data_IF_633508915309
#
_entry.id   IF_633508915309
#
_cell.length_a   1.000
_cell.length_b   1.000
_cell.length_c   1.000
_cell.angle_alpha   90.00
_cell.angle_beta   90.00
_cell.angle_gamma   90.00
#
_symmetry.space_group_name_H-M   'P 1'
#
loop_
_entity.id
_entity.type
_entity.pdbx_description
1 polymer ?
#
# COMPACT_ATOMS: atom_id res chain seq x y z
N UNK A 1 10.59 -14.05 -27.42
CA UNK A 1 10.06 -13.48 -26.17
C UNK A 1 11.54 -14.30 -25.32
N UNK A 2 12.04 -13.25 -24.60
CA UNK A 2 13.07 -13.94 -23.66
C UNK A 2 12.98 -14.70 -22.74
N UNK A 3 13.79 -15.87 -22.83
CA UNK A 3 13.04 -17.42 -21.62
C UNK A 3 13.77 -17.09 -20.26
N UNK A 4 14.40 -16.16 -19.96
CA UNK A 4 14.68 -15.22 -18.65
C UNK A 4 14.04 -14.52 -17.79
N UNK A 5 13.14 -13.94 -19.15
CA UNK A 5 11.84 -12.86 -18.05
C UNK A 5 10.81 -14.06 -18.13
N UNK A 6 10.67 -15.63 -18.48
CA UNK A 6 9.54 -16.19 -18.26
C UNK A 6 10.12 -16.76 -16.68
N UNK A 7 11.24 -17.34 -16.82
CA UNK A 7 11.41 -17.86 -15.40
C UNK A 7 10.84 -17.15 -14.26
N UNK A 8 11.87 -15.90 -14.37
CA UNK A 8 11.69 -14.97 -13.39
C UNK A 8 10.42 -14.83 -12.32
N UNK A 9 9.29 -14.55 -13.75
CA UNK A 9 8.24 -14.79 -13.72
C UNK A 9 7.57 -15.61 -12.65
N UNK A 10 8.04 -17.36 -13.03
CA UNK A 10 7.64 -18.27 -12.39
C UNK A 10 7.87 -18.46 -11.17
N UNK A 11 9.22 -17.32 -10.83
CA UNK A 11 9.72 -17.52 -9.91
C UNK A 11 8.92 -16.75 -8.94
N UNK A 12 8.71 -15.66 -9.23
CA UNK A 12 7.43 -15.01 -9.00
C UNK A 12 6.70 -14.96 -7.58
N UNK A 13 5.86 -15.90 -8.86
CA UNK A 13 4.54 -17.04 -8.09
C UNK A 13 4.81 -18.03 -7.16
N UNK A 14 5.91 -18.99 -6.99
CA UNK A 14 6.63 -19.53 -5.83
C UNK A 14 6.58 -18.42 -4.71
N UNK A 15 7.58 -17.13 -4.91
CA UNK A 15 7.63 -16.36 -3.62
C UNK A 15 6.03 -16.03 -3.07
N UNK A 16 5.35 -15.35 -3.86
CA UNK A 16 4.52 -14.56 -3.16
C UNK A 16 3.06 -15.97 -2.17
N UNK A 17 3.18 -17.32 -2.47
CA UNK A 17 2.54 -18.17 -1.89
C UNK A 17 2.44 -18.65 -0.75
N UNK A 18 4.04 -18.62 -0.26
CA UNK A 18 3.71 -18.64 1.12
C UNK A 18 3.43 -17.08 2.09
N UNK A 19 3.26 -16.40 1.53
CA UNK A 19 2.68 -15.14 2.38
C UNK A 19 1.08 -15.25 1.95
N UNK A 20 0.58 -15.95 0.66
CA UNK A 20 -0.98 -16.06 0.82
C UNK A 20 -1.42 -17.40 1.69
N UNK A 21 -0.15 -18.61 1.86
CA UNK A 21 -0.38 -19.66 2.55
C UNK A 21 -1.18 -18.83 4.88
N UNK A 22 0.28 -18.26 4.89
CA UNK A 22 0.34 -17.02 6.35
C UNK A 22 -1.13 -16.26 6.38
N UNK A 23 -1.03 -16.01 5.17
CA UNK A 23 -2.48 -14.63 5.58
C UNK A 23 -4.02 -15.76 5.74
N UNK A 24 -4.17 -16.46 4.64
CA UNK A 24 -5.27 -17.26 4.56
C UNK A 24 -5.72 -18.15 5.41
N UNK A 25 -4.69 -18.90 6.15
CA UNK A 25 -4.69 -20.00 7.04
C UNK A 25 -4.15 -19.21 8.56
N UNK A 26 -4.46 -17.98 9.25
CA UNK A 26 -3.65 -17.75 10.49
C UNK A 26 -4.84 -17.86 11.36
N UNK A 27 -4.09 -17.68 12.90
CA UNK A 27 -4.82 -17.76 13.41
C UNK A 27 -5.96 -16.21 13.54
N UNK A 28 -6.90 -16.18 14.62
CA UNK A 28 -7.77 -15.23 15.15
C UNK A 28 -6.87 -14.06 15.74
N UNK A 29 -5.72 -15.18 16.73
CA UNK A 29 -4.76 -13.64 17.10
C UNK A 29 -3.70 -13.23 16.59
N UNK A 30 -4.05 -13.28 14.71
CA UNK A 30 -2.35 -12.98 13.86
C UNK A 30 -3.08 -11.47 13.15
N UNK A 31 -2.39 -10.39 13.24
CA UNK A 31 -3.51 -9.45 13.23
C UNK A 31 -3.76 -8.63 13.82
N UNK A 32 -3.58 -7.12 14.32
CA UNK A 32 -4.35 -6.35 14.96
C UNK A 32 -6.19 -6.10 14.76
N UNK A 33 -6.50 -6.42 13.57
CA UNK A 33 -7.62 -6.88 13.30
C UNK A 33 -8.65 -8.08 12.85
N UNK A 34 -7.60 -8.91 13.03
CA UNK A 34 -8.27 -10.41 12.47
C UNK A 34 -9.92 -10.41 13.30
N UNK A 35 -9.40 -10.48 14.71
CA UNK A 35 -11.04 -10.85 15.61
C UNK A 35 -12.34 -9.74 15.01
N UNK A 36 -11.74 -8.88 14.64
CA UNK A 36 -12.60 -7.88 14.67
C UNK A 36 -13.59 -7.97 12.98
N UNK A 37 -12.42 -8.83 11.68
CA UNK A 37 -12.95 -9.27 10.30
C UNK A 37 -13.85 -10.40 10.67
N UNK A 38 -13.79 -11.46 11.72
CA UNK A 38 -14.14 -12.34 12.11
C UNK A 38 -15.59 -12.07 12.61
N UNK A 39 -15.46 -11.75 13.68
CA UNK A 39 -16.37 -10.75 14.36
C UNK A 39 -17.75 -9.90 13.55
N UNK A 40 -17.52 -9.32 12.99
CA UNK A 40 -18.12 -8.74 11.52
C UNK A 40 -18.90 -9.26 10.99
N UNK A 41 -18.21 -10.68 10.20
CA UNK A 41 -18.76 -11.65 9.36
C UNK A 41 -19.58 -12.26 10.16
N UNK A 42 -19.57 -12.75 11.10
CA UNK A 42 -20.29 -13.63 11.82
C UNK A 42 -21.97 -12.50 12.41
N UNK A 43 -21.92 -11.66 12.17
CA UNK A 43 -22.84 -10.52 12.75
C UNK A 43 -23.29 -10.26 11.08
N UNK A 44 -22.90 -10.11 10.08
CA UNK A 44 -23.29 -9.93 8.77
C UNK A 44 -24.42 -11.33 8.51
N UNK A 45 -23.68 -12.89 8.85
CA UNK A 45 -24.08 -13.87 8.43
C UNK A 45 -25.66 -14.40 9.61
N UNK A 46 -25.60 -13.67 10.39
CA UNK A 46 -26.93 -13.82 11.68
C UNK A 46 -28.12 -12.65 11.23
N UNK A 47 -27.84 -11.64 10.16
CA UNK A 47 -28.35 -10.29 9.73
C UNK A 47 -28.39 -9.46 10.99
N UNK A 48 -27.45 -9.19 12.10
CA UNK A 48 -27.57 -8.43 12.70
C UNK A 48 -26.31 -7.49 12.66
N UNK A 49 -26.65 -6.74 11.42
CA UNK A 49 -25.99 -5.22 10.98
C UNK A 49 -26.94 -4.72 10.48
N UNK A 50 -26.77 -3.41 11.18
CA UNK A 50 -27.34 -1.94 11.09
C UNK A 50 -26.51 -1.57 9.87
N UNK A 51 -26.95 -1.11 8.86
CA UNK A 51 -26.45 -0.93 7.82
C UNK A 51 -26.17 1.26 7.96
N UNK A 52 -27.08 1.50 8.37
CA UNK A 52 -27.47 3.10 8.90
C UNK A 52 -26.46 3.41 9.94
N UNK A 53 -25.73 2.34 10.55
CA UNK A 53 -25.08 2.60 11.86
C UNK A 53 -23.61 2.05 11.89
N UNK A 54 -23.05 1.47 10.68
CA UNK A 54 -22.25 0.51 10.92
C UNK A 54 -20.85 1.53 10.19
N UNK A 55 -19.71 0.97 10.49
CA UNK A 55 -18.49 1.97 10.09
C UNK A 55 -17.57 1.36 9.44
N UNK A 56 -18.29 -0.24 8.54
CA UNK A 56 -17.58 -0.78 7.25
C UNK A 56 -18.00 0.14 6.07
N UNK A 57 -17.71 -0.35 5.19
CA UNK A 57 -17.76 0.38 3.73
C UNK A 57 -19.10 -0.62 3.64
N UNK A 58 -19.89 -0.43 2.43
CA UNK A 58 -20.86 -0.85 1.64
C UNK A 58 -20.73 -1.92 0.67
N UNK A 59 -19.43 -1.70 0.33
CA UNK A 59 -18.47 -2.95 -0.75
C UNK A 59 -18.11 -4.55 0.23
N UNK A 60 -18.00 -3.80 1.13
CA UNK A 60 -16.96 -4.70 2.21
C UNK A 60 -17.98 -5.67 3.15
N UNK A 61 -19.44 -5.10 3.09
CA UNK A 61 -20.53 -5.74 3.78
C UNK A 61 -21.34 -6.40 3.05
N UNK A 62 -21.18 -6.19 1.35
CA UNK A 62 -22.19 -7.20 0.68
C UNK A 62 -21.01 -8.36 0.33
N UNK A 63 -19.33 -8.08 0.32
CA UNK A 63 -18.18 -9.34 0.11
C UNK A 63 -18.54 -9.94 1.31
N UNK A 64 -18.95 -9.98 2.30
CA UNK A 64 -19.65 -10.31 3.88
C UNK A 64 -20.93 -11.49 3.72
N UNK A 65 -21.57 -10.57 3.25
CA UNK A 65 -22.90 -11.29 2.42
C UNK A 65 -22.45 -12.43 1.55
N UNK A 66 -21.94 -12.27 0.66
CA UNK A 66 -22.14 -12.93 -0.34
C UNK A 66 -21.12 -14.80 0.25
N UNK A 67 -19.88 -14.16 0.76
CA UNK A 67 -19.36 -15.68 1.60
C UNK A 67 -20.41 -16.23 2.12
N UNK A 68 -20.80 -15.57 3.30
CA UNK A 68 -21.71 -15.80 4.26
C UNK A 68 -22.91 -16.96 3.61
N UNK A 69 -23.31 -16.56 2.47
CA UNK A 69 -24.03 -17.40 1.89
C UNK A 69 -23.65 -18.46 1.32
N UNK A 70 -22.35 -19.14 1.17
CA UNK A 70 -21.61 -20.05 0.34
C UNK A 70 -21.30 -20.55 1.25
N UNK A 71 -20.81 -19.95 2.44
CA UNK A 71 -19.61 -20.41 3.52
C UNK A 71 -20.55 -20.14 5.08
N UNK A 72 -20.36 -21.28 6.13
CA UNK A 72 -20.67 -20.71 7.34
C UNK A 72 -19.49 -20.23 8.18
N UNK A 73 -18.44 -20.79 7.73
CA UNK A 73 -17.48 -20.63 8.61
C UNK A 73 -16.38 -19.34 8.84
N UNK A 74 -16.56 -18.41 9.79
CA UNK A 74 -15.68 -17.07 9.57
C UNK A 74 -14.42 -17.35 9.18
N UNK A 75 -13.62 -17.77 9.13
CA UNK A 75 -12.38 -18.09 8.63
C UNK A 75 -12.69 -17.64 6.98
N UNK A 76 -13.37 -18.22 6.63
CA UNK A 76 -13.79 -18.18 5.19
C UNK A 76 -13.63 -16.72 4.63
N UNK A 77 -13.87 -15.30 5.09
CA UNK A 77 -13.69 -14.02 5.02
C UNK A 77 -12.41 -13.80 5.04
N UNK A 78 -11.67 -14.72 5.63
CA UNK A 78 -9.89 -14.77 5.70
C UNK A 78 -9.44 -14.97 4.63
N UNK A 79 -9.52 -16.18 4.33
CA UNK A 79 -9.23 -17.20 3.31
C UNK A 79 -9.39 -16.42 1.63
N UNK A 80 -10.99 -15.50 1.52
CA UNK A 80 -11.23 -15.68 0.07
C UNK A 80 -10.86 -14.44 0.00
N UNK A 81 -10.47 -13.41 1.06
CA UNK A 81 -9.60 -11.69 0.70
C UNK A 81 -8.62 -12.26 0.65
N UNK A 82 -7.84 -12.87 1.48
CA UNK A 82 -6.34 -13.18 0.93
C UNK A 82 -6.14 -14.42 -0.38
N UNK A 83 -7.10 -15.31 -0.87
CA UNK A 83 -7.07 -14.90 -2.69
C UNK A 83 -7.27 -13.65 -3.50
N UNK A 84 -8.09 -13.04 -2.92
CA UNK A 84 -8.43 -11.66 -3.93
C UNK A 84 -7.08 -11.20 -3.89
N UNK A 85 -6.22 -10.70 -2.53
CA UNK A 85 -5.28 -9.85 -2.18
C UNK A 85 -3.93 -10.41 -3.08
N UNK A 86 -3.65 -11.55 -2.83
CA UNK A 86 -2.56 -12.16 -2.95
C UNK A 86 -2.51 -12.61 -4.28
N UNK A 87 -3.85 -12.65 -5.25
CA UNK A 87 -3.86 -12.93 -6.43
C UNK A 87 -3.45 -11.15 -7.32
N UNK A 88 -4.13 -10.18 -6.65
CA UNK A 88 -4.12 -8.90 -7.41
C UNK A 88 -2.65 -8.64 -7.32
N UNK A 89 -1.95 -8.81 -6.19
CA UNK A 89 -0.43 -8.30 -5.86
C UNK A 89 0.56 -9.22 -6.80
N UNK A 90 0.25 -10.63 -6.90
CA UNK A 90 1.12 -11.47 -8.35
C UNK A 90 0.59 -11.13 -9.56
N UNK A 91 -0.69 -11.15 -9.60
CA UNK A 91 -0.32 -10.23 -11.19
C UNK A 91 -0.07 -8.89 -11.40
N UNK A 92 -0.21 -7.77 -10.45
CA UNK A 92 0.59 -6.71 -10.43
C UNK A 92 2.32 -6.84 -10.04
N UNK A 93 2.47 -7.51 -9.67
CA UNK A 93 4.57 -7.81 -9.41
C UNK A 93 4.89 -8.55 -10.71
N UNK A 94 3.94 -9.55 -11.71
CA UNK A 94 4.69 -10.43 -12.46
C UNK A 94 4.58 -9.72 -13.68
N UNK A 95 3.38 -8.50 -13.53
CA UNK A 95 3.48 -7.39 -15.26
C UNK A 95 3.93 -6.60 -14.90
N UNK A 96 4.62 -5.82 -14.03
CA UNK A 96 5.40 -4.67 -13.89
C UNK A 96 6.63 -4.55 -13.24
N UNK A 97 6.85 -5.31 -12.31
CA UNK A 97 8.38 -5.19 -11.79
C UNK A 97 9.16 -6.08 -12.63
N UNK A 98 10.33 -5.21 -13.00
CA UNK A 98 11.66 -5.41 -13.14
C UNK A 98 12.26 -6.92 -12.79
N UNK A 99 12.44 -7.16 -11.80
CA UNK A 99 12.46 -8.07 -10.56
C UNK A 99 10.70 -8.91 -9.54
N UNK A 100 10.23 -9.48 -10.06
CA UNK A 100 9.42 -9.90 -8.93
C UNK A 100 9.44 -10.63 -8.01
N UNK A 101 10.39 -11.30 -7.60
CA UNK A 101 11.43 -12.08 -6.67
C UNK A 101 11.89 -10.73 -5.46
N UNK A 102 12.50 -9.84 -5.93
CA UNK A 102 12.77 -8.88 -5.21
C UNK A 102 11.68 -7.88 -4.73
N UNK A 103 10.73 -7.65 -5.85
CA UNK A 103 9.58 -6.90 -5.20
C UNK A 103 8.39 -7.54 -3.93
N UNK A 104 8.45 -8.81 -4.28
CA UNK A 104 8.26 -10.03 -3.12
C UNK A 104 9.00 -9.81 -1.83
N UNK A 105 10.42 -10.02 -1.83
CA UNK A 105 11.15 -9.10 -0.83
C UNK A 105 10.97 -7.91 -0.21
N UNK A 106 10.70 -6.93 -1.09
CA UNK A 106 10.33 -5.65 -0.73
C UNK A 106 9.10 -5.42 -0.03
N UNK A 107 7.69 -6.03 -0.59
CA UNK A 107 6.63 -6.60 -0.34
C UNK A 107 6.43 -6.45 1.14
N UNK A 108 7.68 -7.59 1.79
CA UNK A 108 7.89 -8.32 3.22
C UNK A 108 8.40 -6.92 4.07
N UNK A 109 9.22 -6.92 3.80
CA UNK A 109 10.28 -6.03 4.31
C UNK A 109 10.19 -4.20 4.64
N UNK A 110 9.45 -3.48 3.69
CA UNK A 110 9.12 -2.54 3.73
C UNK A 110 7.38 -3.09 4.62
N UNK A 111 7.08 -3.87 5.06
CA UNK A 111 5.93 -4.05 6.10
C UNK A 111 4.07 -4.22 5.59
N UNK A 112 4.37 -4.01 3.88
CA UNK A 112 3.44 -4.26 3.37
C UNK A 112 2.76 -5.18 3.14
N UNK A 113 3.43 -6.43 4.17
CA UNK A 113 2.68 -7.99 4.56
C UNK A 113 1.71 -8.05 5.13
N UNK A 114 2.49 -7.20 6.84
CA UNK A 114 1.84 -6.77 7.63
C UNK A 114 0.43 -6.13 7.66
N UNK A 115 0.49 -4.63 6.21
CA UNK A 115 -0.31 -3.90 6.40
C UNK A 115 -1.45 -5.17 5.43
N UNK A 116 -1.20 -6.59 4.68
CA UNK A 116 -1.95 -7.03 4.04
C UNK A 116 -2.59 -8.14 5.24
N UNK A 117 -2.06 -8.46 5.96
CA UNK A 117 -2.76 -8.86 7.27
C UNK A 117 -3.56 -8.16 8.15
N UNK A 118 -3.42 -7.28 8.26
CA UNK A 118 -3.99 -6.12 9.42
C UNK A 118 -5.27 -5.16 8.69
N UNK A 119 -5.10 -4.48 7.50
CA UNK A 119 -5.82 -3.46 6.77
C UNK A 119 -6.76 -4.35 5.47
N UNK A 120 -7.42 -5.27 5.61
CA UNK A 120 -7.93 -6.05 4.46
C UNK A 120 -8.58 -5.52 3.82
N UNK A 121 -10.01 -4.40 4.38
CA UNK A 121 -10.73 -3.77 3.68
C UNK A 121 -9.79 -2.79 2.87
N UNK A 122 -8.64 -2.19 2.96
CA UNK A 122 -8.11 -1.15 2.27
C UNK A 122 -6.44 -1.93 1.38
N UNK A 123 -6.72 -3.00 1.61
CA UNK A 123 -5.92 -4.04 0.84
C UNK A 123 -6.80 -4.32 -0.18
N UNK A 124 -7.89 -5.08 0.00
CA UNK A 124 -9.15 -5.28 -1.72
C UNK A 124 -9.39 -3.83 -2.17
N UNK A 125 -9.10 -2.78 -1.17
CA UNK A 125 -9.53 -1.74 -2.32
C UNK A 125 -8.23 -1.23 -3.11
N UNK A 126 -7.17 -1.50 -2.84
CA UNK A 126 -5.73 -1.20 -3.43
C UNK A 126 -5.43 -1.97 -4.75
N UNK A 127 -5.80 -3.31 -4.31
CA UNK A 127 -6.30 -4.30 -5.26
C UNK A 127 -7.04 -3.94 -6.60
N UNK A 128 -8.17 -3.05 -6.51
CA UNK A 128 -8.93 -2.58 -7.75
C UNK A 128 -8.10 -1.44 -8.24
N UNK A 129 -7.26 -0.77 -7.21
CA UNK A 129 -6.04 0.09 -7.70
C UNK A 129 -4.94 -0.35 -8.36
N UNK A 130 -4.84 -1.35 -8.30
CA UNK A 130 -3.70 -1.93 -9.03
C UNK A 130 -4.53 -1.73 -10.84
N UNK A 131 -5.40 -2.46 -10.95
CA UNK A 131 -6.03 -2.18 -12.04
C UNK A 131 -6.58 -0.76 -12.72
N UNK A 132 -6.69 0.16 -11.37
CA UNK A 132 -6.81 1.59 -11.81
C UNK A 132 -5.81 2.40 -12.57
N UNK A 133 -4.87 2.07 -12.03
CA UNK A 133 -3.29 2.40 -12.66
C UNK A 133 -2.88 1.84 -13.38
N UNK A 134 -3.00 0.15 -14.12
CA UNK A 134 -2.89 -0.08 -15.34
C UNK A 134 -3.34 0.47 -16.39
N UNK A 135 -4.62 1.31 -15.75
CA UNK A 135 -6.02 2.09 -17.07
C UNK A 135 -5.08 3.30 -17.13
N UNK A 136 -4.50 3.72 -16.24
CA UNK A 136 -4.15 5.32 -15.85
C UNK A 136 -2.98 5.36 -16.52
N UNK A 137 -2.21 4.12 -17.00
CA UNK A 137 -0.77 4.23 -18.02
C UNK A 137 -0.93 4.37 -19.05
N UNK A 138 -2.04 3.97 -19.62
CA UNK A 138 -3.01 3.81 -20.74
C UNK A 138 -3.49 4.95 -21.21
N UNK A 139 -3.72 5.87 -20.77
CA UNK A 139 -4.45 7.20 -20.48
C UNK A 139 -6.20 6.92 -20.49
N UNK A 140 -6.45 5.96 -20.39
CA UNK A 140 -7.66 4.98 -20.28
C UNK A 140 -8.28 6.11 -18.90
N UNK A 141 -8.21 7.14 -18.68
CA UNK A 141 -8.68 7.92 -17.91
C UNK A 141 -9.99 7.63 -16.60
N UNK A 142 -11.19 7.48 -17.90
CA UNK A 142 -12.41 7.25 -17.47
C UNK A 142 -12.06 6.04 -16.83
N UNK A 143 -11.61 4.79 -17.68
CA UNK A 143 -11.86 3.69 -16.69
C UNK A 143 -10.80 3.68 -15.63
N UNK A 144 -9.88 4.23 -15.80
CA UNK A 144 -9.55 4.48 -13.90
C UNK A 144 -10.35 5.16 -12.76
N UNK A 145 -11.19 6.26 -13.03
CA UNK A 145 -11.74 7.09 -12.35
C UNK A 145 -12.68 5.91 -11.91
N UNK A 146 -14.22 5.62 -13.08
CA UNK A 146 -14.92 4.31 -12.32
C UNK A 146 -14.18 3.40 -11.58
N UNK A 147 -13.18 2.70 -11.69
CA UNK A 147 -12.76 1.85 -10.42
C UNK A 147 -11.96 2.25 -9.44
N UNK A 148 -11.69 3.23 -8.91
CA UNK A 148 -11.58 4.01 -7.75
C UNK A 148 -12.72 4.49 -7.18
N UNK A 149 -13.47 4.96 -8.20
CA UNK A 149 -14.71 4.77 -7.13
C UNK A 149 -15.07 3.79 -6.66
N UNK A 150 -15.37 2.53 -7.32
CA UNK A 150 -15.68 1.17 -6.92
C UNK A 150 -14.72 0.84 -6.04
N UNK A 151 -13.41 0.97 -5.99
CA UNK A 151 -12.64 0.88 -4.44
C UNK A 151 -12.68 1.29 -3.77
N UNK A 152 -13.37 2.47 -3.79
CA UNK A 152 -13.65 3.03 -1.99
C UNK A 152 -15.51 2.82 -2.04
N UNK A 153 -15.32 1.94 -2.58
CA UNK A 153 -16.59 0.96 -1.73
C UNK A 153 -16.55 -0.11 -1.07
N UNK A 154 -14.73 -0.44 -1.06
CA UNK A 154 -14.12 -1.59 0.36
C UNK A 154 -13.71 -0.63 0.97
N UNK A 155 -12.86 0.78 0.67
CA UNK A 155 -12.03 1.31 1.92
C UNK A 155 -12.26 3.44 1.16
N UNK A 156 -12.87 3.82 1.84
CA UNK A 156 -13.27 5.43 1.75
C UNK A 156 -12.26 5.97 0.88
N UNK A 157 -10.73 6.05 1.90
CA UNK A 157 -9.40 6.23 1.62
C UNK A 157 -8.69 6.15 -0.09
N UNK A 158 -9.13 5.29 -0.31
CA UNK A 158 -8.79 5.07 -1.86
C UNK A 158 -9.20 6.41 -3.04
N UNK A 159 -10.48 6.93 -2.71
CA UNK A 159 -10.09 8.32 -3.82
C UNK A 159 -9.53 9.12 -3.39
N UNK A 160 -8.23 9.16 -2.49
CA UNK A 160 -6.86 10.27 -2.65
C UNK A 160 -6.30 9.67 -3.77
N UNK A 161 -6.46 8.52 -4.35
CA UNK A 161 -5.61 7.90 -5.51
C UNK A 161 -6.21 8.62 -6.92
N UNK A 162 -7.48 9.45 -6.64
CA UNK A 162 -7.64 10.25 -7.73
C UNK A 162 -6.63 10.66 -7.97
N UNK A 163 -5.91 11.80 -6.86
CA UNK A 163 -4.97 12.26 -7.31
C UNK A 163 -3.84 12.13 -8.43
N UNK A 164 -3.89 10.97 -8.66
CA UNK A 164 -2.90 10.07 -9.62
C UNK A 164 -3.05 11.14 -11.11
N UNK A 165 -4.36 10.91 -11.22
CA UNK A 165 -5.17 11.92 -12.47
C UNK A 165 -4.85 12.44 -12.82
N UNK A 166 -4.22 13.19 -12.04
CA UNK A 166 -3.64 15.10 -12.14
C UNK A 166 -2.41 15.13 -12.52
N UNK A 167 -1.92 14.11 -11.44
CA UNK A 167 -0.53 13.74 -11.17
C UNK A 167 0.46 13.63 -12.27
N UNK A 168 -0.25 12.45 -13.14
CA UNK A 168 0.11 11.48 -14.23
C UNK A 168 0.97 12.88 -14.87
N UNK A 169 1.04 13.91 -15.15
CA UNK A 169 1.08 15.26 -15.83
C UNK A 169 2.74 16.07 -15.18
N UNK A 170 2.72 15.12 -14.34
CA UNK A 170 3.54 16.19 -13.53
C UNK A 170 5.26 15.78 -13.83
N UNK A 171 5.81 16.33 -14.40
CA UNK A 171 7.58 15.76 -14.51
C UNK A 171 8.39 16.40 -13.55
N UNK A 172 9.26 15.60 -13.15
CA UNK A 172 10.10 15.53 -12.11
C UNK A 172 11.20 16.56 -12.62
N UNK A 173 11.92 17.51 -11.84
CA UNK A 173 12.59 18.57 -11.95
C UNK A 173 12.64 20.09 -10.60
N UNK A 174 13.14 20.75 -10.49
CA UNK A 174 13.83 21.57 -9.39
C UNK A 174 12.62 21.86 -9.02
N UNK A 175 11.91 22.58 -10.07
CA UNK A 175 10.71 23.40 -9.59
C UNK A 175 9.48 22.50 -9.29
N UNK A 176 9.49 21.42 -9.89
CA UNK A 176 8.45 20.44 -9.35
C UNK A 176 8.40 20.08 -7.89
N UNK A 177 9.55 20.12 -7.45
CA UNK A 177 10.34 19.62 -6.16
C UNK A 177 9.79 20.83 -5.16
N UNK A 178 10.57 21.71 -5.90
CA UNK A 178 10.27 23.09 -4.79
C UNK A 178 9.15 23.28 -4.22
N UNK A 179 7.79 23.21 -5.43
CA UNK A 179 6.88 23.40 -5.29
C UNK A 179 5.69 22.26 -4.92
N UNK A 180 6.10 21.23 -5.01
CA UNK A 180 5.69 20.00 -3.72
C UNK A 180 5.66 20.59 -1.76
N UNK A 181 7.42 20.85 -2.33
CA UNK A 181 8.15 21.12 -0.67
C UNK A 181 7.17 21.99 0.14
N UNK A 182 7.07 23.22 -1.12
CA UNK A 182 5.95 24.32 -0.44
C UNK A 182 4.83 24.23 -0.05
N UNK A 183 4.41 23.02 -0.97
CA UNK A 183 2.49 22.80 -0.51
C UNK A 183 2.73 21.81 1.05
N UNK A 184 3.52 21.12 0.97
CA UNK A 184 3.65 19.88 2.11
C UNK A 184 3.61 21.01 3.52
N UNK A 185 4.36 21.92 3.41
CA UNK A 185 4.93 23.09 4.13
C UNK A 185 3.86 23.70 4.71
N UNK A 186 2.69 24.36 3.89
CA UNK A 186 2.20 25.02 3.81
C UNK A 186 0.65 24.32 4.33
N UNK A 187 0.53 22.74 3.88
CA UNK A 187 -0.77 22.26 4.49
C UNK A 187 -0.40 21.34 5.52
N UNK A 188 0.90 21.66 6.16
CA UNK A 188 1.65 21.35 7.63
C UNK A 188 1.08 22.27 8.51
N UNK A 189 1.19 23.23 8.32
CA UNK A 189 1.41 24.57 8.99
C UNK A 189 -0.74 24.95 9.19
N UNK A 190 -1.16 24.85 7.61
CA UNK A 190 -2.58 24.66 7.67
C UNK A 190 -3.14 23.63 8.45
N UNK A 191 -2.96 22.45 8.96
CA UNK A 191 -3.53 21.10 8.94
C UNK A 191 -4.71 21.12 9.54
N UNK A 192 -4.80 22.59 10.50
CA UNK A 192 -6.52 21.99 11.32
C UNK A 192 -7.48 22.66 10.36
N UNK A 193 -7.42 23.60 9.20
CA UNK A 193 -8.63 23.56 8.27
C UNK A 193 -8.58 22.66 7.48
N UNK A 194 -7.43 21.74 6.73
CA UNK A 194 -7.15 20.71 6.21
C UNK A 194 -7.85 19.38 6.76
N UNK A 195 -7.95 19.26 8.41
CA UNK A 195 -8.69 18.16 8.73
C UNK A 195 -10.06 18.40 9.10
N UNK A 196 -10.89 20.21 9.02
CA UNK A 196 -12.24 19.76 9.02
C UNK A 196 -12.55 19.63 8.07
N UNK A 197 -12.39 19.79 6.60
CA UNK A 197 -12.49 19.62 5.39
C UNK A 197 -12.61 18.02 5.18
N UNK A 198 -11.04 17.34 5.99
CA UNK A 198 -11.20 15.92 5.55
C UNK A 198 -12.53 15.45 6.08
N UNK A 199 -12.79 15.96 7.56
CA UNK A 199 -13.75 15.24 8.25
C UNK A 199 -15.02 15.20 7.34
N UNK A 200 -15.52 16.36 7.06
CA UNK A 200 -16.76 16.65 6.38
C UNK A 200 -17.18 15.56 5.47
N UNK A 201 -15.56 15.50 4.38
CA UNK A 201 -15.57 14.51 3.30
C UNK A 201 -15.93 13.17 3.72
N UNK A 202 -15.16 12.69 5.01
CA UNK A 202 -15.11 11.32 5.51
C UNK A 202 -15.82 11.51 6.96
N UNK A 203 -16.67 11.67 6.94
CA UNK A 203 -18.06 11.61 8.20
C UNK A 203 -17.39 10.50 9.47
N UNK A 204 -17.08 9.12 8.84
CA UNK A 204 -16.71 7.95 9.33
C UNK A 204 -15.49 8.23 10.17
N UNK A 205 -14.71 9.25 9.58
CA UNK A 205 -13.67 9.59 11.20
C UNK A 205 -13.92 10.68 12.00
N UNK A 206 -15.17 10.95 12.32
CA UNK A 206 -15.49 11.99 13.09
C UNK A 206 -15.15 10.96 14.39
N UNK A 207 -15.94 9.91 14.48
CA UNK A 207 -15.52 9.07 15.51
C UNK A 207 -14.17 9.00 16.53
N UNK A 208 -13.05 9.24 15.82
CA UNK A 208 -11.61 9.59 16.38
C UNK A 208 -11.50 10.37 16.77
N UNK A 209 -12.18 11.68 17.06
CA UNK A 209 -12.03 12.77 17.45
C UNK A 209 -11.74 12.44 19.37
N UNK A 210 -10.87 13.01 19.24
CA UNK A 210 -10.33 12.73 20.94
C UNK A 210 -9.54 11.48 21.76
N UNK A 211 -9.40 10.48 20.51
CA UNK A 211 -8.67 9.30 20.48
C UNK A 211 -7.50 9.34 20.68
N UNK A 212 -6.88 8.30 21.01
CA UNK A 212 -5.18 8.15 20.81
C UNK A 212 -5.20 7.99 19.78
N UNK A 213 -5.83 8.19 18.33
CA UNK A 213 -5.76 8.73 16.95
C UNK A 213 -5.97 9.89 16.53
N UNK A 214 -6.11 10.78 17.19
CA UNK A 214 -5.78 12.37 17.18
C UNK A 214 -5.14 13.15 18.35
N UNK A 215 -4.34 12.52 19.11
CA UNK A 215 -3.69 13.17 20.35
C UNK A 215 -2.36 13.97 19.83
N UNK A 216 -2.30 14.20 18.73
CA UNK A 216 -1.09 15.23 17.95
C UNK A 216 0.21 15.43 18.20
N UNK A 217 0.37 13.93 19.18
CA UNK A 217 1.75 13.06 19.21
C UNK A 217 2.47 12.48 18.24
N UNK A 218 3.32 12.90 17.65
CA UNK A 218 4.45 12.64 16.39
C UNK A 218 4.39 11.27 16.77
N UNK A 219 3.88 10.41 16.27
CA UNK A 219 3.97 8.84 16.10
C UNK A 219 5.41 8.48 15.43
N UNK A 220 6.10 7.50 16.10
CA UNK A 220 7.68 6.96 15.82
C UNK A 220 7.60 6.35 14.53
N UNK A 221 6.44 5.70 14.20
CA UNK A 221 6.23 4.88 13.16
C UNK A 221 5.90 6.00 11.68
N UNK A 222 5.34 7.26 11.99
CA UNK A 222 5.41 8.07 10.91
C UNK A 222 6.55 8.54 10.66
N UNK A 223 7.42 8.86 11.84
CA UNK A 223 8.65 9.40 11.41
C UNK A 223 10.03 8.33 10.32
N UNK A 224 9.62 7.18 11.14
CA UNK A 224 10.38 5.97 10.50
C UNK A 224 9.74 5.63 9.26
N UNK A 225 8.30 5.93 8.76
CA UNK A 225 7.86 5.41 7.13
C UNK A 225 8.49 7.23 6.36
N UNK A 226 8.47 8.10 6.94
CA UNK A 226 9.37 9.66 6.30
C UNK A 226 10.35 9.50 6.19
N UNK A 227 11.50 8.97 6.75
CA UNK A 227 12.63 8.62 6.72
C UNK A 227 12.88 7.49 5.46
N UNK A 228 11.92 6.27 5.33
CA UNK A 228 12.40 5.45 4.65
C UNK A 228 12.06 6.19 2.96
N UNK A 229 10.44 6.55 3.04
CA UNK A 229 10.05 7.25 1.78
C UNK A 229 11.06 8.22 1.47
N UNK A 230 12.08 8.94 2.13
CA UNK A 230 12.52 9.94 1.40
C UNK A 230 14.13 9.54 1.34
N UNK A 231 14.86 8.53 1.97
CA UNK A 231 15.50 7.49 1.11
C UNK A 231 15.29 7.26 -0.17
N UNK A 232 14.20 6.18 -0.01
CA UNK A 232 13.58 5.95 -1.67
C UNK A 232 13.40 7.02 -2.45
N UNK A 233 13.57 8.09 -2.31
CA UNK A 233 13.09 9.21 -2.75
C UNK A 233 14.41 9.92 -3.49
N UNK A 234 15.68 10.23 -2.48
CA UNK A 234 16.93 10.66 -2.81
C UNK A 234 17.46 9.31 -3.68
N UNK A 235 17.56 7.82 -3.32
CA UNK A 235 17.66 7.12 -4.22
C UNK A 235 17.39 6.71 -5.55
N UNK A 236 16.07 6.88 -5.88
CA UNK A 236 15.38 7.27 -7.30
C UNK A 236 16.29 8.98 -7.85
N UNK A 237 16.60 9.78 -7.67
CA UNK A 237 17.01 11.10 -7.68
C UNK A 237 18.69 10.94 -8.19
N UNK A 238 18.96 10.02 -7.82
CA UNK A 238 20.77 10.16 -7.97
C UNK A 238 20.73 8.58 -9.00
N UNK A 239 19.91 7.64 -8.80
CA UNK A 239 19.96 6.76 -9.75
C UNK A 239 19.46 6.67 -11.11
N UNK A 240 18.56 7.79 -11.55
CA UNK A 240 17.47 7.87 -12.81
C UNK A 240 18.27 7.44 -13.55
N UNK A 241 17.21 6.79 -14.41
CA UNK A 241 17.74 6.36 -15.59
C UNK A 241 17.25 7.24 -16.84
N UNK A 242 18.22 6.61 -18.12
CA UNK A 242 18.73 7.19 -19.15
C UNK A 242 16.98 7.40 -19.66
N UNK A 243 17.13 8.29 -20.36
CA UNK A 243 15.62 8.72 -21.56
C UNK A 243 15.72 7.19 -22.34
N UNK A 244 16.67 6.87 -22.76
CA UNK A 244 16.58 5.75 -23.76
C UNK A 244 16.60 4.46 -23.07
N UNK A 245 16.46 4.03 -21.67
CA UNK A 245 16.18 3.36 -21.08
C UNK A 245 14.86 2.37 -21.11
N UNK A 246 14.63 0.75 -21.58
CA UNK A 246 13.63 -0.14 -22.19
C UNK A 246 13.02 -0.83 -21.09
N UNK A 247 14.14 -1.09 -19.96
CA UNK A 247 13.51 -1.86 -19.03
C UNK A 247 12.60 -1.48 -18.16
N UNK A 248 12.78 -0.41 -17.39
CA UNK A 248 12.24 0.62 -16.52
C UNK A 248 11.96 1.86 -17.24
N UNK A 249 11.39 2.66 -18.11
CA UNK A 249 11.03 3.58 -18.40
C UNK A 249 11.17 4.78 -17.54
N UNK A 250 11.99 6.37 -18.56
CA UNK A 250 11.83 7.42 -17.45
C UNK A 250 10.88 8.04 -17.56
N UNK A 251 9.06 7.77 -18.52
CA UNK A 251 7.90 8.15 -17.86
C UNK A 251 7.41 7.18 -16.66
N UNK A 252 7.91 5.42 -16.43
CA UNK A 252 7.43 5.31 -15.37
C UNK A 252 8.32 5.52 -14.12
N UNK A 253 9.65 5.82 -14.46
CA UNK A 253 10.47 6.53 -13.15
C UNK A 253 9.61 7.42 -12.62
N UNK A 254 9.85 8.49 -13.61
CA UNK A 254 9.04 10.20 -13.37
C UNK A 254 7.43 9.62 -12.30
N UNK A 255 6.86 8.96 -12.72
CA UNK A 255 5.43 8.74 -12.29
C UNK A 255 5.53 8.28 -10.79
N UNK A 256 6.20 7.20 -10.82
CA UNK A 256 6.76 6.30 -9.30
C UNK A 256 7.51 7.68 -8.44
N UNK A 257 8.31 8.16 -9.37
CA UNK A 257 9.34 9.19 -8.17
C UNK A 257 7.84 10.41 -7.74
N UNK A 258 6.56 10.75 -8.79
CA UNK A 258 5.87 11.67 -8.12
C UNK A 258 5.08 10.92 -6.99
N UNK A 259 5.07 10.01 -7.20
CA UNK A 259 4.25 9.04 -6.17
C UNK A 259 5.18 8.84 -4.80
N UNK A 260 6.31 8.49 -5.10
CA UNK A 260 6.71 8.42 -3.75
C UNK A 260 7.18 9.96 -2.89
N UNK A 261 7.27 11.02 -3.48
CA UNK A 261 6.96 12.65 -3.19
C UNK A 261 5.76 12.98 -2.53
N UNK A 262 4.70 12.11 -3.24
CA UNK A 262 3.39 12.76 -2.66
C UNK A 262 3.33 11.83 -1.14
N UNK A 263 3.43 10.44 -0.72
CA UNK A 263 3.57 9.52 0.30
C UNK A 263 4.34 10.15 1.20
N UNK A 264 5.75 11.02 0.78
CA UNK A 264 6.34 12.24 1.51
C UNK A 264 5.52 13.33 2.16
N UNK A 265 4.93 13.59 1.33
CA UNK A 265 3.78 15.11 1.29
C UNK A 265 3.00 14.32 2.67
N UNK A 266 1.66 13.34 2.37
CA UNK A 266 0.76 12.60 3.15
C UNK A 266 1.54 12.06 4.50
N UNK A 267 2.96 11.68 4.49
CA UNK A 267 3.63 11.11 5.60
C UNK A 267 3.42 12.67 7.03
N UNK A 268 4.47 13.64 6.00
CA UNK A 268 4.22 14.71 6.87
C UNK A 268 2.89 15.13 7.60
N UNK A 269 1.87 15.36 6.56
CA UNK A 269 1.10 16.05 7.06
C UNK A 269 0.01 14.55 7.84
N UNK A 270 0.34 13.47 7.96
CA UNK A 270 -0.14 12.53 8.99
C UNK A 270 0.85 12.47 10.26
N UNK A 271 1.44 13.58 10.54
CA UNK A 271 2.54 13.71 11.88
C UNK A 271 1.22 14.41 12.71
N UNK A 272 0.40 15.08 12.06
CA UNK A 272 -0.38 15.95 12.92
C UNK A 272 -1.59 14.68 13.10
N UNK A 273 -1.94 13.96 12.17
CA UNK A 273 -3.27 13.18 11.97
C UNK A 273 -3.19 11.88 11.25
N UNK A 274 -2.98 10.92 12.50
CA UNK A 274 -2.76 9.46 11.80
C UNK A 274 -3.11 8.94 10.70
N UNK A 275 -4.86 9.14 11.01
CA UNK A 275 -5.75 9.11 9.71
C UNK A 275 -5.45 8.95 8.22
N UNK A 276 -4.37 10.02 7.70
CA UNK A 276 -3.48 10.19 6.76
C UNK A 276 -2.72 9.40 6.33
N UNK A 277 -2.14 8.69 7.79
CA UNK A 277 -1.00 7.34 7.35
C UNK A 277 -1.76 6.03 6.21
N UNK A 278 -2.82 6.00 6.25
CA UNK A 278 -3.79 4.99 5.36
C UNK A 278 -3.67 5.37 3.93
N UNK A 279 -3.76 6.94 3.95
CA UNK A 279 -3.77 7.75 2.15
C UNK A 279 -2.47 7.45 1.66
N UNK A 280 -1.40 7.78 2.80
CA UNK A 280 0.30 7.22 1.95
C UNK A 280 0.06 5.86 1.19
N UNK A 281 -0.25 5.01 2.20
CA UNK A 281 0.17 3.44 1.57
C UNK A 281 -0.58 3.30 -0.05
N UNK A 282 -1.44 4.01 -0.88
CA UNK A 282 -2.18 4.14 -1.98
C UNK A 282 -0.70 4.45 -3.37
N UNK A 283 0.15 5.24 -2.13
CA UNK A 283 1.13 5.80 -3.39
C UNK A 283 2.56 5.03 -3.27
N UNK A 284 2.81 4.94 -1.39
CA UNK A 284 4.15 4.57 -1.37
C UNK A 284 4.32 2.67 -1.71
N UNK A 285 3.05 2.11 -2.07
CA UNK A 285 3.27 0.60 -2.66
C UNK A 285 4.00 0.51 -3.65
N UNK A 286 4.11 1.75 -4.67
CA UNK A 286 4.60 1.36 -5.69
C UNK A 286 6.55 1.65 -6.02
N UNK A 287 6.60 1.57 -4.47
CA UNK A 287 8.05 1.28 -4.16
C UNK A 287 8.68 -0.07 -4.36
N UNK A 288 7.87 -1.01 -4.32
CA UNK A 288 8.49 -2.44 -4.47
C UNK A 288 8.29 -2.71 -6.18
N UNK A 289 7.55 -2.03 -6.94
CA UNK A 289 8.52 -1.88 -8.31
C UNK A 289 9.20 -0.56 -8.39
N UNK A 290 9.18 -0.08 -8.41
CA UNK A 290 10.62 1.28 -8.49
C UNK A 290 11.74 1.17 -8.28
N UNK A 291 12.25 0.21 -7.09
CA UNK A 291 13.17 -0.13 -6.25
C UNK A 291 14.24 -0.85 -7.42
N UNK A 292 13.46 -2.08 -7.65
CA UNK A 292 13.73 -3.19 -8.35
C UNK A 292 13.78 -2.73 -9.80
N UNK A 293 13.09 -1.84 -10.43
CA UNK A 293 13.36 -0.89 -11.56
C UNK A 293 14.78 -0.07 -11.72
N UNK A 294 15.17 0.24 -11.06
CA UNK A 294 15.96 1.53 -10.69
C UNK A 294 17.42 0.53 -10.92
N UNK A 295 17.64 -0.31 -10.15
CA UNK A 295 18.47 -1.24 -9.76
C UNK A 295 18.87 -1.91 -10.99
N UNK A 296 17.35 -2.84 -11.94
CA UNK A 296 18.00 -2.96 -13.05
C UNK A 296 18.41 -2.46 -14.15
N UNK A 297 18.33 -0.68 -14.21
CA UNK A 297 18.86 -0.10 -15.10
C UNK A 297 20.47 0.51 -14.62
N UNK A 298 20.69 -0.15 -13.83
CA UNK A 298 22.11 0.10 -13.36
C UNK A 298 22.85 -0.65 -14.66
N UNK A 299 24.18 0.23 -15.74
CA UNK A 299 24.97 -0.30 -16.65
C UNK A 299 25.96 -1.46 -15.34
N UNK A 300 26.75 -0.65 -14.86
CA UNK A 300 27.76 -1.21 -13.88
C UNK A 300 27.27 -2.25 -13.23
N UNK A 301 27.85 -3.68 -13.49
CA UNK A 301 27.40 -5.19 -12.98
C UNK A 301 27.69 -4.51 -11.33
N UNK A 302 29.32 -4.39 -11.14
CA UNK A 302 29.64 -4.55 -9.59
C UNK A 302 28.90 -3.49 -9.07
N UNK A 303 28.62 -2.12 -9.59
CA UNK A 303 27.09 -1.07 -8.83
C UNK A 303 26.22 -1.67 -8.56
N UNK A 304 25.43 -2.36 -9.79
CA UNK A 304 24.14 -2.73 -9.68
C UNK A 304 24.26 -4.02 -8.28
N UNK A 305 25.59 -4.84 -8.08
CA UNK A 305 25.34 -6.34 -7.29
C UNK A 305 25.40 -5.04 -5.66
N UNK A 306 26.36 -4.12 -5.66
CA UNK A 306 27.07 -3.09 -4.31
C UNK A 306 25.28 -2.85 -3.79
N UNK A 307 24.64 -1.79 -4.57
CA UNK A 307 23.62 -1.32 -4.54
C UNK A 307 22.26 -1.93 -4.27
N UNK A 308 22.42 -3.38 -4.68
CA UNK A 308 20.94 -4.10 -4.65
C UNK A 308 21.80 -4.83 -3.32
N UNK A 309 22.75 -4.94 -2.83
CA UNK A 309 22.78 -5.54 -1.51
C UNK A 309 22.46 -4.47 -0.36
N UNK A 310 23.04 -3.54 -0.31
CA UNK A 310 23.16 -2.36 0.71
C UNK A 310 21.39 -1.84 0.46
N UNK A 311 20.56 -2.11 -0.14
CA UNK A 311 19.11 -2.05 -0.39
C UNK A 311 18.31 -3.34 0.45
N UNK A 312 19.01 -4.40 0.09
CA UNK A 312 18.43 -5.40 0.67
C UNK A 312 18.71 -5.42 2.47
N UNK A 313 19.76 -4.89 2.77
CA UNK A 313 20.55 -4.93 4.30
C UNK A 313 19.77 -3.54 4.99
N UNK A 314 19.63 -2.55 4.49
CA UNK A 314 18.91 -1.44 5.11
C UNK A 314 17.45 -1.53 4.84
N UNK A 315 16.12 -2.86 4.33
CA UNK A 315 15.48 -3.11 4.48
C UNK A 315 15.11 -4.17 5.46
N UNK A 316 15.89 -5.05 5.40
CA UNK A 316 16.15 -5.71 6.50
C UNK A 316 16.34 -5.36 7.88
N UNK A 317 16.93 -4.60 8.14
CA UNK A 317 17.61 -3.78 9.32
C UNK A 317 16.04 -3.46 9.56
N UNK A 318 15.64 -2.57 8.40
CA UNK A 318 14.47 -1.80 8.80
C UNK A 318 13.02 -2.93 9.56
N UNK A 319 13.30 -3.87 8.47
CA UNK A 319 11.92 -4.83 9.15
C UNK A 319 12.35 -5.61 10.24
N UNK A 320 13.68 -5.85 10.88
CA UNK A 320 14.21 -6.83 12.36
C UNK A 320 13.94 -5.41 13.26
N UNK A 321 13.95 -3.91 13.13
CA UNK A 321 13.71 -2.94 13.97
C UNK A 321 12.25 -3.25 14.12
N UNK A 322 11.43 -3.14 13.45
CA UNK A 322 9.99 -2.88 13.51
C UNK A 322 9.83 -4.01 14.21
N UNK A 323 10.40 -5.31 14.23
CA UNK A 323 9.45 -6.43 14.90
C UNK A 323 9.94 -6.82 16.14
N UNK A 324 11.31 -6.31 16.19
CA UNK A 324 12.02 -6.83 17.74
C UNK A 324 11.77 -5.60 18.71
N UNK A 325 11.52 -4.24 18.24
CA UNK A 325 11.52 -3.06 19.12
C UNK A 325 10.16 -2.40 19.21
N UNK A 326 8.88 -2.71 18.33
CA UNK A 326 7.65 -2.67 17.92
C UNK A 326 6.82 -3.24 17.08
N UNK A 327 6.53 -4.56 17.81
CA UNK A 327 5.97 -6.02 17.16
C UNK A 327 4.27 -5.52 17.49
N UNK A 328 3.87 -4.29 18.09
CA UNK A 328 2.50 -4.00 18.28
C UNK A 328 1.88 -3.50 17.19
N UNK A 329 2.69 -2.67 16.55
CA UNK A 329 2.01 -2.21 15.20
C UNK A 329 2.00 -2.77 14.20
N UNK A 330 2.23 -4.19 14.12
CA UNK A 330 1.92 -5.29 13.52
C UNK A 330 2.21 -6.51 13.82
N UNK A 331 1.37 -6.86 14.44
CA UNK A 331 1.32 -8.76 15.11
C UNK A 331 0.84 -9.52 13.99
N UNK A 332 2.26 -9.93 13.82
CA UNK A 332 2.15 -10.83 12.51
C UNK A 332 3.41 -11.76 13.42
N UNK A 333 4.11 -11.61 14.29
CA UNK A 333 4.78 -12.51 15.19
C UNK A 333 4.66 -12.34 16.69
N UNK A 334 4.40 -13.84 17.17
CA UNK A 334 4.95 -14.73 16.90
C UNK A 334 3.68 -15.39 16.46
N UNK A 335 3.99 -16.25 15.28
CA UNK A 335 2.91 -16.84 14.29
C UNK A 335 2.37 -17.93 14.52
N UNK A 336 1.05 -17.89 14.51
CA UNK A 336 0.16 -19.22 14.52
C UNK A 336 -1.09 -18.95 13.61
N UNK A 337 -1.24 -20.75 13.21
CA UNK A 337 -2.20 -20.75 12.12
C UNK A 337 -3.26 -21.56 12.66
N UNK A 338 -4.24 -21.21 11.89
CA UNK A 338 -5.95 -21.65 12.42
C UNK A 338 -5.85 -23.12 12.64
N UNK A 339 -6.69 -23.21 14.23
CA UNK A 339 -6.86 -24.55 14.22
C UNK A 339 -8.51 -25.00 13.95
#
# INVERSE_FOLDING_TARGET
MDTSSIKSKNYGFIAIVPFFILSAFRDSSIGNDTRSYLMIFERVKFGQIDLKNTNFEIGYIKLNECIAFLFSNSQSIIIITSIMIYTAYYFFIKKFSASPVFSIFLFLTLGYFGNSVNLIRQQLALSIVFLAWNYLRKDKVVVAFILILFASLFHNTALVFLLAIVLKKIKINKISIAIFSIITIVGYIAYIPILNLFLRIFPVYNSYIGSIYMNGEVRLASIMNLLVLSLIFIFGLVFKPSLDSKQFSYKEWNMMTVYIMISISLTVLSLNFNLIARATDYFSIFSILYIPGIISNLKDKKLKLIIGFLVVVVCLVYFFVIQLYRPEWNVIYPYKFYR
#
